data_IF_992697920939
#
_entry.id   IF_992697920939
#
_cell.length_a   1.000
_cell.length_b   1.000
_cell.length_c   1.000
_cell.angle_alpha   90.00
_cell.angle_beta   90.00
_cell.angle_gamma   90.00
#
_symmetry.space_group_name_H-M   'P 1'
#
loop_
_entity.id
_entity.type
_entity.pdbx_description
1 polymer ?
#
# COMPACT_ATOMS: atom_id res chain seq x y z
N UNK A 1 19.98 35.82 8.50
CA UNK A 1 18.88 36.07 7.80
C UNK A 1 19.25 34.83 6.52
N UNK A 2 19.45 33.38 7.14
CA UNK A 2 19.02 32.30 6.43
C UNK A 2 18.21 31.99 5.45
N UNK A 3 18.45 32.20 3.76
CA UNK A 3 17.36 32.09 2.80
C UNK A 3 17.53 30.40 2.45
N UNK A 4 16.22 29.92 3.02
CA UNK A 4 16.48 28.31 2.47
C UNK A 4 16.01 28.16 1.33
N UNK A 5 16.84 27.81 -0.03
CA UNK A 5 16.19 27.98 -0.87
C UNK A 5 15.45 26.58 -1.17
N UNK A 6 14.56 26.73 -1.48
CA UNK A 6 12.84 25.72 -1.44
C UNK A 6 13.89 24.48 -3.00
N UNK A 7 13.68 23.62 -2.41
CA UNK A 7 14.17 22.67 -3.03
C UNK A 7 13.24 22.20 -4.78
N UNK A 8 13.65 22.31 -5.78
CA UNK A 8 12.72 22.04 -6.76
C UNK A 8 12.27 21.33 -7.09
N UNK A 9 10.56 20.84 -7.73
CA UNK A 9 9.63 20.41 -7.79
C UNK A 9 10.31 18.71 -8.04
N UNK A 10 11.62 18.79 -8.55
CA UNK A 10 11.60 17.21 -8.86
C UNK A 10 12.75 16.66 -7.77
N UNK A 11 13.17 17.34 -7.08
CA UNK A 11 14.06 16.70 -5.84
C UNK A 11 13.01 16.47 -4.86
N UNK A 12 11.89 16.94 -4.63
CA UNK A 12 10.83 16.75 -3.81
C UNK A 12 10.08 15.41 -4.22
N UNK A 13 9.90 14.96 -5.66
CA UNK A 13 9.33 14.09 -6.15
C UNK A 13 10.56 12.87 -5.80
N UNK A 14 11.59 13.21 -6.01
CA UNK A 14 13.01 12.01 -6.22
C UNK A 14 12.96 11.50 -4.37
N UNK A 15 12.92 12.77 -3.39
CA UNK A 15 13.04 12.49 -2.31
C UNK A 15 11.86 11.50 -1.47
N UNK A 16 10.61 12.05 -2.35
CA UNK A 16 9.08 11.15 -1.81
C UNK A 16 9.19 9.83 -2.54
N UNK A 17 9.93 9.58 -3.60
CA UNK A 17 10.20 7.84 -4.24
C UNK A 17 11.24 7.19 -2.99
N UNK A 18 12.19 8.27 -2.68
CA UNK A 18 12.75 7.42 -1.76
C UNK A 18 12.60 7.09 -0.24
N UNK A 19 11.51 7.65 -0.09
CA UNK A 19 10.89 7.55 1.47
C UNK A 19 10.16 6.16 1.10
N UNK A 20 9.26 6.16 0.22
CA UNK A 20 7.85 5.20 -0.67
C UNK A 20 9.32 3.77 -0.14
N UNK A 21 10.51 3.94 -1.08
CA UNK A 21 10.92 2.89 -1.41
C UNK A 21 11.94 2.37 0.02
N UNK A 22 11.67 3.43 1.18
CA UNK A 22 12.04 2.68 2.29
C UNK A 22 11.36 1.65 3.44
N UNK A 23 10.23 1.73 2.93
CA UNK A 23 9.62 0.71 3.46
C UNK A 23 9.83 -0.68 2.86
N UNK A 24 10.18 -0.94 1.56
CA UNK A 24 9.61 -2.28 0.29
C UNK A 24 11.04 -3.32 0.90
N UNK A 25 11.88 -2.62 0.85
CA UNK A 25 13.79 -2.91 0.63
C UNK A 25 14.26 -4.09 1.95
N UNK A 26 13.38 -3.81 3.20
CA UNK A 26 13.53 -4.94 3.90
C UNK A 26 13.13 -5.71 4.65
N UNK A 27 12.23 -6.27 4.12
CA UNK A 27 11.34 -7.82 3.91
C UNK A 27 12.94 -8.74 3.25
N UNK A 28 13.51 -9.22 3.98
CA UNK A 28 14.11 -10.48 4.08
C UNK A 28 13.72 -12.01 3.51
N UNK A 29 12.81 -12.18 2.69
CA UNK A 29 11.50 -12.81 2.33
C UNK A 29 12.15 -13.91 2.50
N UNK A 30 11.89 -14.56 3.87
CA UNK A 30 11.05 -15.91 3.54
C UNK A 30 9.95 -16.43 3.73
N UNK A 31 9.82 -16.18 2.27
CA UNK A 31 8.28 -16.30 1.59
C UNK A 31 7.80 -17.72 2.14
N UNK A 32 7.02 -17.78 3.21
CA UNK A 32 6.58 -18.56 3.54
C UNK A 32 4.73 -18.76 2.47
N UNK A 33 4.42 -19.41 1.79
CA UNK A 33 3.13 -19.53 0.81
C UNK A 33 1.78 -19.65 2.75
N UNK A 34 1.05 -18.89 2.41
CA UNK A 34 0.10 -18.34 3.79
C UNK A 34 -0.36 -19.83 3.62
N UNK A 35 -1.04 -19.96 4.87
CA UNK A 35 -2.70 -21.20 5.30
C UNK A 35 -3.41 -21.18 3.97
N UNK A 36 -5.02 -21.76 3.60
CA UNK A 36 -5.62 -21.14 2.90
C UNK A 36 -6.86 -20.11 3.77
N UNK A 37 -7.02 -20.48 5.36
CA UNK A 37 -7.31 -19.74 5.77
C UNK A 37 -6.84 -18.23 5.65
N UNK A 38 -5.43 -17.99 6.39
CA UNK A 38 -4.87 -16.76 6.11
C UNK A 38 -4.78 -16.37 4.68
N UNK A 39 -4.61 -16.93 3.49
CA UNK A 39 -4.95 -16.78 2.05
C UNK A 39 -6.47 -15.98 2.26
N UNK A 40 -7.58 -16.70 2.26
CA UNK A 40 -8.52 -16.40 1.99
C UNK A 40 -9.17 -14.71 3.07
N UNK A 41 -9.02 -14.88 4.22
CA UNK A 41 -9.44 -13.59 4.60
C UNK A 41 -8.43 -12.43 4.59
N UNK A 42 -7.01 -12.54 4.02
CA UNK A 42 -6.40 -11.50 3.55
C UNK A 42 -6.25 -11.06 2.36
N UNK A 43 -7.00 -11.83 1.46
CA UNK A 43 -7.62 -11.48 0.22
C UNK A 43 -9.05 -10.83 0.36
N UNK A 44 -9.68 -11.34 1.19
CA UNK A 44 -10.69 -10.66 1.09
C UNK A 44 -10.58 -9.04 1.98
N UNK A 45 -9.71 -9.07 3.02
CA UNK A 45 -9.70 -7.26 3.59
C UNK A 45 -9.05 -6.86 2.88
N UNK A 46 -7.82 -7.26 1.16
CA UNK A 46 -7.43 -6.79 -0.02
C UNK A 46 -8.37 -6.03 -0.70
N UNK A 47 -9.33 -6.81 -1.12
CA UNK A 47 -10.40 -6.59 -2.20
C UNK A 47 -11.17 -5.82 -1.44
N UNK A 48 -11.58 -5.39 -0.13
CA UNK A 48 -12.27 -4.31 0.29
C UNK A 48 -11.87 -3.26 0.15
N UNK A 49 -10.20 -3.17 0.55
CA UNK A 49 -9.88 -1.97 0.16
C UNK A 49 -9.44 -1.65 -1.09
N UNK A 50 -9.20 -2.11 -1.96
CA UNK A 50 -9.07 -1.89 -3.23
C UNK A 50 -10.45 -1.24 -4.05
N UNK A 51 -11.45 -1.77 -3.57
CA UNK A 51 -12.56 -1.16 -3.76
C UNK A 51 -12.98 -0.27 -3.82
N UNK A 52 -12.94 0.14 -1.94
CA UNK A 52 -12.78 1.78 -1.45
C UNK A 52 -11.78 2.85 -2.37
N UNK A 53 -10.73 2.05 -2.72
CA UNK A 53 -9.69 3.17 -3.38
C UNK A 53 -10.18 3.29 -5.07
N UNK A 54 -10.41 2.37 -5.95
CA UNK A 54 -11.08 2.64 -7.08
C UNK A 54 -12.45 2.96 -7.34
N UNK A 55 -13.45 3.14 -6.40
CA UNK A 55 -14.87 3.55 -6.16
C UNK A 55 -14.08 5.67 -5.57
N UNK A 56 -12.96 5.60 -5.67
CA UNK A 56 -12.72 6.95 -4.85
C UNK A 56 -13.18 7.35 -3.29
N UNK A 57 -13.37 6.27 -2.69
CA UNK A 57 -13.73 5.94 -1.21
C UNK A 57 -12.51 6.21 -0.47
N UNK A 58 -11.75 7.26 -0.86
CA UNK A 58 -10.31 7.26 0.10
C UNK A 58 -10.39 7.31 1.02
N UNK A 59 -10.82 8.05 2.00
CA UNK A 59 -11.54 8.19 3.57
C UNK A 59 -11.20 6.91 4.08
N UNK A 60 -12.85 6.58 3.61
CA UNK A 60 -13.04 5.05 4.16
C UNK A 60 -11.92 3.92 4.04
N UNK A 61 -11.09 3.87 2.67
CA UNK A 61 -9.99 2.99 2.66
C UNK A 61 -8.89 3.14 3.82
N UNK A 62 -8.77 4.64 4.19
CA UNK A 62 -8.35 5.22 5.25
C UNK A 62 -8.42 4.45 6.99
N UNK A 63 -10.08 4.36 6.76
CA UNK A 63 -10.41 3.74 8.01
C UNK A 63 -10.56 2.59 7.93
N UNK A 64 -10.70 1.35 7.13
CA UNK A 64 -10.24 0.40 7.33
C UNK A 64 -8.69 -0.26 7.52
N UNK A 65 -7.80 0.70 7.28
CA UNK A 65 -6.26 0.22 7.41
C UNK A 65 -6.40 0.32 8.90
N UNK A 66 -5.13 -0.62 8.52
CA UNK A 66 -4.04 -0.78 10.36
C UNK A 66 -3.88 0.41 10.82
N UNK A 67 -3.68 0.50 12.53
CA UNK A 67 -3.56 1.77 13.10
C UNK A 67 -2.18 2.03 12.56
N UNK A 68 -1.32 1.47 12.53
CA UNK A 68 0.30 1.54 12.21
C UNK A 68 0.12 2.50 10.75
N UNK A 69 -0.64 2.42 10.13
CA UNK A 69 -0.70 3.25 8.71
C UNK A 69 -1.37 4.63 8.70
N UNK A 70 -1.97 4.50 10.20
CA UNK A 70 -3.31 5.45 10.20
C UNK A 70 -2.17 6.40 11.13
N UNK A 71 -1.23 6.03 12.24
CA UNK A 71 -0.20 6.67 12.97
C UNK A 71 0.56 7.33 11.82
N UNK A 72 1.25 7.04 10.99
CA UNK A 72 2.34 7.18 9.98
C UNK A 72 1.48 8.47 8.80
N UNK A 73 0.15 8.58 9.21
CA UNK A 73 -0.69 9.02 7.74
C UNK A 73 -1.86 9.68 7.97
N UNK A 74 -2.19 11.11 8.64
CA UNK A 74 -3.64 11.73 8.96
C UNK A 74 -4.40 11.08 7.41
N UNK A 75 -5.62 10.61 7.73
CA UNK A 75 -6.98 10.71 6.76
C UNK A 75 -6.68 11.54 5.40
N UNK A 76 -6.25 12.90 5.78
CA UNK A 76 -6.45 14.10 4.91
C UNK A 76 -5.16 13.67 3.85
N UNK A 77 -3.97 13.40 4.72
CA UNK A 77 -2.71 13.03 4.29
C UNK A 77 -2.91 12.07 3.30
N UNK A 78 -3.83 10.58 3.38
CA UNK A 78 -3.54 9.72 3.37
C UNK A 78 -4.97 10.32 1.70
N UNK A 79 -5.91 10.91 1.45
CA UNK A 79 -6.96 11.08 1.15
C UNK A 79 -6.11 11.70 -0.45
N UNK A 80 -5.11 13.06 0.08
CA UNK A 80 -4.60 14.17 -0.99
C UNK A 80 -3.96 13.39 -1.94
N UNK A 81 -2.70 12.10 -1.12
CA UNK A 81 -1.51 11.12 -1.87
C UNK A 81 -2.10 10.10 -3.00
N UNK A 82 -3.58 9.50 -2.43
CA UNK A 82 -3.75 7.91 -3.19
C UNK A 82 -4.87 9.25 -4.22
N UNK A 83 -5.56 10.36 -4.11
CA UNK A 83 -6.30 11.20 -5.09
C UNK A 83 -5.28 11.69 -6.62
N UNK A 84 -4.06 12.32 -5.71
CA UNK A 84 -3.27 12.26 -7.25
C UNK A 84 -2.82 11.34 -7.80
N UNK A 85 -2.21 10.27 -6.61
CA UNK A 85 -1.78 8.98 -7.88
C UNK A 85 -3.25 8.95 -8.95
N UNK A 86 -3.75 8.46 -8.33
CA UNK A 86 -5.16 8.21 -8.98
C UNK A 86 -5.70 8.97 -10.07
N UNK A 87 -5.79 10.24 -10.28
CA UNK A 87 -5.68 11.16 -11.25
C UNK A 87 -4.83 11.33 -11.88
N UNK A 88 -3.35 10.23 -12.28
CA UNK A 88 -2.55 10.30 -13.00
C UNK A 88 -2.83 9.00 -13.86
N UNK A 89 -3.49 7.93 -13.68
CA UNK A 89 -3.48 7.04 -13.63
C UNK A 89 -4.98 6.81 -14.83
N UNK A 90 -5.64 7.19 -14.13
CA UNK A 90 -7.25 7.04 -14.30
C UNK A 90 -8.12 5.82 -13.79
N UNK A 91 -9.04 5.48 -13.83
CA UNK A 91 -10.04 4.17 -13.27
C UNK A 91 -9.07 2.79 -13.79
N UNK A 92 -9.19 2.19 -13.03
CA UNK A 92 -9.38 0.80 -13.22
C UNK A 92 -9.36 0.00 -14.06
N UNK A 93 -9.38 -0.69 -15.31
CA UNK A 93 -9.29 -1.17 -16.03
C UNK A 93 -9.35 -2.91 -16.32
N UNK A 94 -8.58 -3.34 -15.45
CA UNK A 94 -7.64 -4.68 -15.32
C UNK A 94 -7.01 -5.03 -14.24
N UNK A 95 -7.46 -5.27 -13.37
CA UNK A 95 -6.31 -6.17 -12.28
C UNK A 95 -5.66 -7.46 -12.44
N UNK A 96 -4.89 -8.20 -12.19
CA UNK A 96 -4.63 -9.58 -12.36
C UNK A 96 -3.52 -9.94 -11.07
N UNK A 97 -4.54 -10.61 -10.16
CA UNK A 97 -3.10 -10.96 -9.38
C UNK A 97 -1.97 -11.99 -9.69
N UNK A 98 -1.05 -11.31 -9.27
CA UNK A 98 0.39 -11.99 -9.95
C UNK A 98 1.18 -12.45 -8.59
N UNK A 99 1.34 -12.62 -7.13
CA UNK A 99 1.76 -13.25 -6.02
C UNK A 99 1.64 -12.55 -4.77
N UNK A 100 1.26 -13.80 -4.03
CA UNK A 100 1.20 -13.61 -2.68
C UNK A 100 1.75 -14.29 -1.91
N UNK A 101 2.49 -13.57 -1.09
CA UNK A 101 3.43 -13.64 0.31
C UNK A 101 3.61 -13.63 1.57
N UNK A 102 3.43 -14.58 2.81
CA UNK A 102 3.16 -14.45 3.65
C UNK A 102 4.94 -14.41 5.00
N UNK A 103 4.46 -13.33 6.07
CA UNK A 103 6.09 -13.68 6.82
C UNK A 103 5.36 -13.35 8.02
N UNK A 104 5.95 -13.96 9.45
CA UNK A 104 5.66 -13.68 10.84
C UNK A 104 6.86 -13.04 11.63
N UNK A 105 7.69 -12.51 10.52
CA UNK A 105 8.64 -11.37 10.84
C UNK A 105 9.03 -10.72 9.72
N UNK A 106 9.40 -9.65 10.02
CA UNK A 106 10.26 -8.67 9.11
C UNK A 106 11.23 -7.58 10.02
N UNK A 107 12.08 -7.15 8.79
CA UNK A 107 12.84 -6.39 9.95
C UNK A 107 12.64 -5.06 9.10
N UNK A 108 12.67 -3.99 10.69
CA UNK A 108 12.39 -2.96 10.30
C UNK A 108 11.28 -2.16 10.09
N UNK A 109 10.00 -3.26 10.76
CA UNK A 109 8.71 -2.79 10.60
C UNK A 109 8.57 -3.27 12.03
N UNK A 110 6.91 -3.41 12.76
CA UNK A 110 6.55 -3.63 13.87
C UNK A 110 5.95 -5.32 13.82
N UNK A 111 6.49 -5.81 15.18
CA UNK A 111 6.38 -7.15 15.16
C UNK A 111 4.84 -7.38 15.00
N UNK A 112 4.71 -8.85 14.11
CA UNK A 112 3.63 -9.53 13.61
C UNK A 112 3.37 -9.95 12.26
N UNK A 113 2.29 -10.51 12.22
CA UNK A 113 1.95 -11.40 10.73
C UNK A 113 1.88 -10.17 9.46
N UNK A 114 2.31 -10.51 8.79
CA UNK A 114 2.27 -9.69 7.24
C UNK A 114 1.75 -10.69 5.90
N UNK A 115 0.74 -9.96 5.03
CA UNK A 115 0.75 -10.56 4.20
C UNK A 115 0.84 -9.66 3.08
N UNK A 116 1.93 -9.98 1.60
CA UNK A 116 1.94 -9.21 0.94
C UNK A 116 1.35 -9.76 -0.34
N UNK A 117 0.57 -8.80 -1.28
CA UNK A 117 -0.10 -9.20 -2.54
C UNK A 117 0.13 -8.19 -3.43
N UNK A 118 0.89 -8.87 -4.67
CA UNK A 118 1.36 -7.82 -6.03
C UNK A 118 0.06 -7.78 -6.56
N UNK A 119 0.09 -7.17 -7.73
CA UNK A 119 -0.92 -7.23 -8.63
C UNK A 119 -0.29 -6.17 -10.13
N UNK A 120 -0.37 -7.07 -11.04
CA UNK A 120 -0.26 -6.36 -12.37
C UNK A 120 -1.42 -5.46 -12.77
N UNK A 121 -1.77 -4.49 -13.09
CA UNK A 121 -2.96 -3.68 -13.34
C UNK A 121 -2.88 -2.76 -14.94
N UNK A 122 -4.25 -2.82 -14.79
CA UNK A 122 -4.05 -1.96 -16.36
C UNK A 122 -5.18 -0.89 -15.96
N UNK A 123 -4.72 0.60 -15.84
CA UNK A 123 -5.74 1.61 -15.95
C UNK A 123 -5.98 2.54 -17.42
N UNK A 124 -6.69 3.50 -17.05
CA UNK A 124 -6.94 4.16 -18.82
C UNK A 124 -6.24 4.72 -18.88
N UNK A 125 -5.32 5.64 -18.43
CA UNK A 125 -4.10 6.22 -18.60
C UNK A 125 -2.35 6.02 -18.45
N UNK A 126 -2.82 4.31 -18.14
CA UNK A 126 -1.40 3.62 -18.05
C UNK A 126 -1.60 2.55 -17.67
N UNK A 127 -0.76 1.34 -18.86
CA UNK A 127 -1.32 -0.28 -19.18
C UNK A 127 -0.84 -1.29 -18.47
N UNK A 128 0.48 -0.62 -17.85
CA UNK A 128 1.24 -1.71 -16.73
C UNK A 128 1.58 -0.94 -15.47
N UNK A 129 0.83 -0.93 -14.34
CA UNK A 129 1.30 -0.69 -13.22
C UNK A 129 1.35 -1.58 -12.27
N UNK A 130 2.40 -2.04 -11.36
CA UNK A 130 2.54 -2.66 -10.29
C UNK A 130 1.46 -2.07 -9.39
N UNK A 131 0.61 -2.84 -8.45
CA UNK A 131 0.07 -2.17 -7.24
C UNK A 131 0.69 -3.62 -6.14
N UNK A 132 1.03 -3.15 -5.02
CA UNK A 132 1.58 -4.09 -3.99
C UNK A 132 0.59 -3.21 -3.01
N UNK A 133 0.11 -4.33 -1.91
CA UNK A 133 -0.74 -4.35 -1.09
C UNK A 133 -0.11 -5.26 0.14
N UNK A 134 0.06 -4.49 1.19
CA UNK A 134 0.89 -5.07 2.53
C UNK A 134 -0.58 -4.98 3.68
N UNK A 135 -0.78 -6.36 4.38
CA UNK A 135 -1.97 -6.30 5.14
C UNK A 135 -0.82 -6.81 6.51
N UNK A 136 -1.78 -5.93 7.57
CA UNK A 136 -0.87 -7.34 8.93
C UNK A 136 -2.21 -7.65 9.91
N UNK A 137 -1.70 -8.69 10.42
CA UNK A 137 -2.90 -9.25 11.42
C UNK A 137 -3.02 -8.31 12.36
N UNK A 138 -4.23 -7.38 13.09
CA UNK A 138 -4.54 -6.47 13.80
C UNK A 138 -4.28 -7.19 15.31
N UNK A 139 -4.63 -6.49 16.24
CA UNK A 139 -4.83 -6.87 17.79
C UNK A 139 -6.26 -7.46 17.76
N UNK A 140 -7.29 -7.23 16.88
CA UNK A 140 -8.35 -8.01 16.86
C UNK A 140 -8.66 -8.89 15.52
N UNK A 141 -7.71 -9.53 15.70
CA UNK A 141 -7.56 -10.51 14.76
C UNK A 141 -8.26 -10.65 13.33
N UNK A 142 -8.21 -9.32 12.61
CA UNK A 142 -8.36 -9.09 11.36
C UNK A 142 -7.50 -8.34 10.49
N UNK A 143 -7.17 -8.84 9.22
CA UNK A 143 -6.41 -8.46 8.48
C UNK A 143 -6.60 -7.00 7.82
N UNK A 144 -5.40 -6.39 7.90
CA UNK A 144 -5.71 -4.73 7.63
C UNK A 144 -4.74 -4.33 6.94
N UNK A 145 -5.11 -3.34 6.24
CA UNK A 145 -4.31 -2.66 5.39
C UNK A 145 -2.96 -1.90 5.47
N UNK A 146 -1.64 -2.18 5.57
CA UNK A 146 -0.69 -1.16 6.68
C UNK A 146 -0.03 -0.65 5.54
N UNK A 147 -0.26 -1.12 4.20
CA UNK A 147 0.76 -0.38 2.80
C UNK A 147 -0.05 -0.36 1.48
N UNK A 148 0.09 0.46 0.85
CA UNK A 148 -0.44 0.38 -0.38
C UNK A 148 0.69 1.40 -1.13
N UNK A 149 1.25 0.43 -2.51
CA UNK A 149 2.13 0.89 -3.35
C UNK A 149 1.82 0.91 -4.72
N UNK A 150 2.28 1.87 -5.50
CA UNK A 150 2.09 1.68 -7.11
C UNK A 150 3.17 1.99 -7.46
N UNK A 151 3.84 1.67 -8.91
CA UNK A 151 4.41 1.57 -9.14
C UNK A 151 4.40 1.87 -11.07
#
# INVERSE_FOLDING_TARGET
MIKIKSLSQHAQIHLFLLFSCFLLIAIPVINKTPTSQVSEKSVMAAAQFLFLVDTEEYAKSWEVSSENLKEMLSQKVWHEKIAKIRSFLGPIVERIHHDISYTDSADNVPSGEYVVMTFVSKFELRDRVTETVTLMLGDNEQWQVAGYFLR
#
